data_IF_572179257016
#
_entry.id   IF_572179257016
#
_cell.length_a   1.000
_cell.length_b   1.000
_cell.length_c   1.000
_cell.angle_alpha   90.00
_cell.angle_beta   90.00
_cell.angle_gamma   90.00
#
_symmetry.space_group_name_H-M   'P 1'
#
loop_
_entity.id
_entity.type
_entity.pdbx_description
1 polymer ?
#
# COMPACT_ATOMS: atom_id res chain seq x y z
N UNK A 1 -9.91 -7.05 5.01
CA UNK A 1 -9.75 -7.09 3.23
C UNK A 1 -10.34 -7.97 2.47
N UNK A 2 -11.09 -8.11 1.54
CA UNK A 2 -11.04 -8.77 0.57
C UNK A 2 -10.38 -8.76 -0.79
N UNK A 3 -10.07 -9.86 -1.86
CA UNK A 3 -9.69 -9.29 -3.37
C UNK A 3 -10.67 -10.01 -4.39
N UNK A 4 -11.00 -9.77 -5.29
CA UNK A 4 -11.60 -10.06 -6.21
C UNK A 4 -11.34 -10.82 -6.86
N UNK A 5 -9.99 -11.47 -6.76
CA UNK A 5 -9.14 -12.94 -6.99
C UNK A 5 -7.87 -12.51 -6.22
N UNK A 6 -6.88 -13.86 -6.09
CA UNK A 6 -5.54 -13.81 -5.63
C UNK A 6 -4.64 -14.96 -6.27
N UNK A 7 -5.22 -15.25 -7.05
CA UNK A 7 -4.96 -16.11 -8.61
C UNK A 7 -4.62 -15.31 -9.98
N UNK A 8 -3.56 -16.08 -11.16
CA UNK A 8 -3.73 -15.36 -12.30
C UNK A 8 -5.17 -15.97 -12.85
N UNK A 9 -6.45 -15.56 -12.82
CA UNK A 9 -7.49 -15.46 -13.61
C UNK A 9 -8.27 -14.44 -14.26
N UNK A 10 -8.84 -13.91 -15.44
CA UNK A 10 -9.44 -13.15 -15.94
C UNK A 10 -11.16 -12.83 -15.25
N UNK A 11 -11.47 -12.10 -14.50
CA UNK A 11 -12.51 -11.57 -14.08
C UNK A 11 -13.42 -10.29 -14.66
N UNK A 12 -14.48 -10.42 -15.72
CA UNK A 12 -14.83 -9.54 -16.01
C UNK A 12 -15.07 -8.41 -15.43
N UNK A 13 -15.21 -6.97 -16.10
CA UNK A 13 -15.28 -5.22 -15.14
C UNK A 13 -16.20 -5.79 -14.26
N UNK A 14 -17.75 -6.09 -14.18
CA UNK A 14 -19.15 -5.57 -14.04
C UNK A 14 -18.47 -6.63 -13.16
N UNK A 15 -18.26 -7.50 -13.09
CA UNK A 15 -17.77 -8.95 -11.77
C UNK A 15 -17.03 -8.21 -10.93
N UNK A 16 -15.87 -7.90 -11.09
CA UNK A 16 -15.28 -7.28 -9.75
C UNK A 16 -16.43 -5.98 -8.87
N UNK A 17 -16.96 -5.60 -9.41
CA UNK A 17 -17.97 -4.12 -9.25
C UNK A 17 -18.80 -5.34 -8.36
N UNK A 18 -19.80 -6.28 -9.15
CA UNK A 18 -20.84 -7.03 -8.32
C UNK A 18 -20.50 -7.73 -7.10
N UNK A 19 -18.74 -8.18 -6.83
CA UNK A 19 -18.10 -9.24 -5.72
C UNK A 19 -18.37 -7.84 -4.98
N UNK A 20 -17.67 -6.96 -4.36
CA UNK A 20 -18.01 -5.80 -3.84
C UNK A 20 -18.82 -5.08 -3.33
N UNK A 21 -19.79 -5.24 -4.22
CA UNK A 21 -21.25 -4.82 -3.90
C UNK A 21 -22.48 -5.78 -3.20
N UNK A 22 -21.89 -6.90 -3.47
CA UNK A 22 -22.36 -8.43 -3.04
C UNK A 22 -21.77 -8.17 -1.10
N UNK A 23 -20.82 -8.08 -1.43
CA UNK A 23 -20.03 -7.94 0.07
C UNK A 23 -19.94 -6.92 0.98
N UNK A 24 -20.90 -5.63 0.38
CA UNK A 24 -21.44 -4.58 1.13
C UNK A 24 -20.06 -4.16 1.30
N UNK A 25 -19.24 -3.61 0.84
CA UNK A 25 -17.76 -3.77 0.96
C UNK A 25 -17.64 -2.16 0.85
N UNK A 26 -16.98 -1.52 2.32
CA UNK A 26 -16.97 0.16 2.91
C UNK A 26 -16.01 1.10 1.59
N UNK A 27 -15.38 0.28 1.15
CA UNK A 27 -14.48 1.04 0.23
C UNK A 27 -14.07 0.02 -0.77
N UNK A 28 -14.17 0.57 -2.23
CA UNK A 28 -13.39 -0.35 -3.47
C UNK A 28 -11.98 0.54 -3.25
N UNK A 29 -10.94 -0.44 -3.96
CA UNK A 29 -9.90 -0.06 -5.06
C UNK A 29 -9.27 -0.69 -5.65
N UNK A 30 -8.88 -0.50 -7.28
CA UNK A 30 -8.46 -0.70 -8.07
C UNK A 30 -7.20 -0.39 -8.74
N UNK A 31 -6.37 -1.45 -8.45
CA UNK A 31 -4.75 -1.21 -8.48
C UNK A 31 -4.60 -2.16 -10.20
N UNK A 32 -4.02 -0.81 -10.73
CA UNK A 32 -3.21 -0.81 -12.34
C UNK A 32 -2.09 -0.52 -12.49
N UNK A 33 -1.59 -1.01 -13.91
CA UNK A 33 -0.14 0.01 -14.15
C UNK A 33 -0.93 0.53 -15.65
N UNK A 34 -0.18 1.25 -16.50
CA UNK A 34 -1.19 2.30 -17.22
C UNK A 34 0.19 1.21 -18.38
N UNK A 35 -0.41 2.29 -19.82
CA UNK A 35 0.35 2.06 -20.80
C UNK A 35 -0.28 3.49 -21.83
N UNK A 36 -0.10 3.39 -23.12
CA UNK A 36 0.06 4.67 -24.19
C UNK A 36 1.02 5.16 -24.01
N UNK A 37 1.86 5.13 -23.97
CA UNK A 37 3.19 5.76 -24.00
C UNK A 37 3.40 7.08 -23.14
N UNK A 38 3.11 7.15 -21.92
CA UNK A 38 3.27 7.81 -20.80
C UNK A 38 4.25 7.81 -19.66
N UNK A 39 4.31 8.71 -18.54
CA UNK A 39 5.28 8.02 -17.26
C UNK A 39 4.35 8.89 -16.14
N UNK A 40 4.64 7.93 -15.13
CA UNK A 40 4.19 8.87 -13.84
C UNK A 40 2.82 8.19 -13.11
N UNK A 41 2.33 8.40 -11.89
CA UNK A 41 1.44 7.84 -11.10
C UNK A 41 0.09 9.24 -11.46
N UNK A 42 -1.46 7.92 -11.55
CA UNK A 42 -2.62 9.23 -11.72
C UNK A 42 -3.44 7.96 -11.02
N UNK A 43 -4.96 8.23 -10.31
CA UNK A 43 -5.77 7.94 -9.64
C UNK A 43 -6.97 8.55 -10.23
N UNK A 44 -7.95 7.39 -10.66
CA UNK A 44 -9.22 7.87 -10.88
C UNK A 44 -10.49 7.79 -10.17
N UNK A 45 -11.28 8.48 -10.07
CA UNK A 45 -12.45 8.10 -9.62
C UNK A 45 -13.68 8.52 -10.28
N UNK A 46 -14.85 7.86 -10.45
CA UNK A 46 -15.53 7.76 -11.13
C UNK A 46 -16.11 9.34 -12.02
N UNK A 47 -16.39 9.69 -13.09
CA UNK A 47 -16.97 10.88 -13.89
C UNK A 47 -18.01 11.27 -13.84
N UNK A 48 -19.29 10.57 -13.39
CA UNK A 48 -20.73 11.20 -12.91
C UNK A 48 -20.59 11.66 -11.23
N UNK A 49 -22.00 10.98 -10.72
CA UNK A 49 -22.09 11.61 -9.74
C UNK A 49 -21.37 10.57 -8.41
N UNK A 50 -20.76 11.21 -7.53
CA UNK A 50 -19.66 10.82 -6.49
C UNK A 50 -20.14 11.33 -4.75
N UNK A 51 -20.22 10.64 -3.67
CA UNK A 51 -19.87 10.88 -2.79
C UNK A 51 -18.39 12.48 -2.67
N UNK A 52 -18.86 12.74 -1.46
CA UNK A 52 -17.77 13.66 -0.91
C UNK A 52 -16.75 13.18 0.22
N UNK A 53 -17.03 12.01 0.17
CA UNK A 53 -15.91 10.94 0.75
C UNK A 53 -15.24 10.37 -0.60
N UNK A 54 -15.96 10.20 -1.38
CA UNK A 54 -14.86 9.25 -2.45
C UNK A 54 -14.10 10.59 -2.90
N UNK A 55 -14.29 11.78 -3.35
CA UNK A 55 -13.11 13.27 -3.65
C UNK A 55 -12.45 13.20 -2.32
N UNK A 56 -12.68 13.00 -1.22
CA UNK A 56 -11.76 13.08 0.07
C UNK A 56 -10.63 12.16 0.54
N UNK A 57 -11.17 10.84 -0.04
CA UNK A 57 -10.30 9.63 -0.62
C UNK A 57 -9.41 9.69 -0.89
N UNK A 58 -9.57 10.04 -2.66
CA UNK A 58 -8.94 10.43 -3.34
C UNK A 58 -7.54 11.45 -3.23
N UNK A 59 -8.05 12.50 -2.94
CA UNK A 59 -6.95 13.12 -2.19
C UNK A 59 -5.98 12.64 -1.50
N UNK A 60 -6.58 12.22 -0.44
CA UNK A 60 -6.06 11.83 0.57
C UNK A 60 -4.93 10.83 0.46
N UNK A 61 -5.47 9.45 -0.47
CA UNK A 61 -4.99 8.39 -1.08
C UNK A 61 -3.73 8.78 -2.00
N UNK A 62 -4.03 9.33 -2.74
CA UNK A 62 -3.44 9.79 -3.88
C UNK A 62 -1.99 10.83 -3.15
N UNK A 63 -2.35 11.57 -2.27
CA UNK A 63 -0.86 11.75 -1.94
C UNK A 63 -0.12 11.41 -0.55
N UNK A 64 -0.59 9.95 -0.10
CA UNK A 64 0.31 9.15 0.53
C UNK A 64 1.24 8.40 0.02
N UNK A 65 0.73 7.84 -1.84
CA UNK A 65 1.22 7.13 -2.33
C UNK A 65 2.20 8.07 -3.37
N UNK A 66 1.88 9.39 -3.74
CA UNK A 66 3.21 10.42 -4.55
C UNK A 66 4.19 10.51 -3.45
N UNK A 67 3.45 10.70 -1.76
CA UNK A 67 4.80 10.67 -0.88
C UNK A 67 5.92 9.70 -0.51
N UNK A 68 4.78 8.01 -0.54
CA UNK A 68 5.87 6.77 -0.87
C UNK A 68 6.56 6.72 -1.52
N UNK A 69 6.36 6.72 -2.93
CA UNK A 69 7.11 6.64 -4.18
C UNK A 69 8.46 7.31 -4.37
N UNK A 70 7.86 8.31 -4.47
CA UNK A 70 9.25 9.53 -4.68
C UNK A 70 9.81 9.51 -5.95
N UNK A 71 10.61 10.77 -6.89
CA UNK A 71 10.83 10.77 -7.76
C UNK A 71 10.12 10.02 -9.18
N UNK A 72 8.86 10.14 -9.19
CA UNK A 72 7.76 9.54 -10.18
C UNK A 72 6.68 11.39 -10.12
N UNK A 73 6.59 11.33 -11.95
CA UNK A 73 5.89 12.16 -11.65
C UNK A 73 4.51 12.14 -11.40
N UNK A 74 4.28 13.17 -10.98
CA UNK A 74 2.39 13.54 -10.69
C UNK A 74 1.46 13.28 -11.49
N UNK A 75 1.20 12.84 -12.78
CA UNK A 75 -0.38 12.97 -13.54
C UNK A 75 -1.19 13.31 -13.06
N UNK A 76 -2.19 13.51 -11.77
CA UNK A 76 -2.79 14.56 -11.15
C UNK A 76 -4.50 13.39 -10.69
N UNK A 77 -5.02 13.81 -10.05
CA UNK A 77 -6.08 12.88 -9.63
C UNK A 77 -7.51 13.27 -10.77
N UNK A 78 -7.80 12.43 -11.21
CA UNK A 78 -8.75 12.06 -12.75
C UNK A 78 -9.71 11.61 -12.27
N UNK A 79 -10.44 12.06 -13.58
CA UNK A 79 -12.61 11.17 -13.37
C UNK A 79 -12.50 10.53 -14.88
N UNK A 80 -13.10 9.18 -14.63
CA UNK A 80 -13.04 8.12 -15.78
C UNK A 80 -14.71 7.15 -15.93
N UNK A 81 -14.99 7.34 -16.62
CA UNK A 81 -15.84 6.01 -17.00
C UNK A 81 -15.85 4.86 -16.51
N UNK A 82 -14.77 4.07 -15.80
CA UNK A 82 -14.31 3.36 -15.68
C UNK A 82 -15.69 2.32 -15.01
N UNK A 83 -15.80 0.98 -15.71
CA UNK A 83 -17.07 0.11 -14.98
C UNK A 83 -16.81 -0.03 -13.64
N UNK A 84 -15.39 -0.28 -13.32
CA UNK A 84 -15.62 -0.46 -11.88
C UNK A 84 -15.69 0.31 -10.89
N UNK A 85 -15.27 1.67 -11.30
CA UNK A 85 -15.97 2.49 -10.37
C UNK A 85 -17.56 3.46 -10.51
N UNK A 86 -18.14 3.01 -12.05
CA UNK A 86 -19.63 3.71 -11.81
C UNK A 86 -20.56 2.55 -11.35
N UNK A 87 -19.96 0.72 -11.02
CA UNK A 87 -21.01 0.09 -10.99
C UNK A 87 -20.71 -0.53 -9.64
N UNK A 88 -19.72 0.47 -8.62
CA UNK A 88 -19.90 -0.34 -7.40
C UNK A 88 -20.35 1.12 -6.59
N UNK A 89 -21.31 0.10 -5.47
CA UNK A 89 -22.19 1.46 -4.61
C UNK A 89 -21.53 1.72 -3.45
N UNK A 90 -20.16 1.70 -3.38
CA UNK A 90 -19.54 2.04 -2.27
C UNK A 90 -18.68 3.44 -3.13
N UNK A 91 -18.06 4.00 -2.12
CA UNK A 91 -16.62 4.57 -2.74
C UNK A 91 -15.51 4.22 -3.23
N UNK A 92 -14.93 4.37 -4.33
CA UNK A 92 -14.41 3.90 -4.94
C UNK A 92 -12.77 4.52 -5.53
N UNK A 93 -11.71 3.75 -5.53
CA UNK A 93 -10.91 4.53 -6.33
C UNK A 93 -10.21 3.32 -7.29
N UNK A 94 -9.86 4.37 -8.72
CA UNK A 94 -8.37 3.25 -9.55
C UNK A 94 -7.35 3.83 -9.33
N UNK A 95 -6.13 3.19 -9.26
CA UNK A 95 -5.02 3.65 -9.38
C UNK A 95 -4.08 3.00 -10.30
N UNK A 96 -3.66 4.29 -11.69
CA UNK A 96 -2.53 3.49 -12.12
C UNK A 96 -0.86 3.85 -11.96
N UNK A 97 -0.29 2.92 -11.80
CA UNK A 97 1.39 2.99 -10.71
C UNK A 97 2.33 3.16 -11.76
N UNK A 98 2.29 3.93 -12.62
CA UNK A 98 3.28 4.27 -13.49
C UNK A 98 2.55 3.26 -14.95
N UNK A 99 3.41 3.57 -16.02
CA UNK A 99 3.54 2.98 -17.63
C UNK A 99 4.45 1.53 -17.89
N UNK A 100 3.97 0.33 -17.85
CA UNK A 100 4.09 -0.57 -18.25
C UNK A 100 5.19 -1.04 -19.50
N UNK A 101 4.87 0.30 -20.53
CA UNK A 101 5.77 0.07 -21.65
C UNK A 101 6.46 1.91 -21.94
N UNK A 102 6.61 1.90 -20.60
CA UNK A 102 7.84 3.20 -20.23
C UNK A 102 8.79 2.48 -19.83
N UNK A 103 10.00 2.42 -20.33
CA UNK A 103 11.24 1.85 -19.82
C UNK A 103 11.46 2.20 -18.50
N UNK A 104 11.97 3.18 -18.11
CA UNK A 104 11.94 3.64 -16.90
C UNK A 104 10.91 3.55 -15.87
N UNK A 105 10.13 3.24 -16.18
CA UNK A 105 8.76 2.97 -15.10
C UNK A 105 8.73 1.91 -15.16
N UNK A 106 8.71 0.69 -16.20
CA UNK A 106 8.89 -0.75 -15.87
C UNK A 106 10.21 -1.25 -15.09
N UNK A 107 11.15 -0.53 -14.82
CA UNK A 107 12.37 -0.66 -14.10
C UNK A 107 11.86 -0.67 -13.05
N UNK A 108 10.86 0.67 -12.20
CA UNK A 108 10.47 0.75 -10.71
C UNK A 108 9.77 -0.60 -10.84
N UNK A 109 8.85 -0.79 -11.75
CA UNK A 109 7.70 -1.17 -11.62
C UNK A 109 8.41 -3.69 -11.25
N UNK A 110 9.31 -3.82 -11.97
CA UNK A 110 10.05 -4.88 -11.44
C UNK A 110 10.85 -5.15 -10.57
N UNK A 111 10.88 -4.46 -9.49
CA UNK A 111 11.73 -3.56 -8.08
C UNK A 111 10.88 -3.93 -7.19
N UNK A 112 10.69 -5.14 -6.47
CA UNK A 112 10.43 -5.09 -5.19
C UNK A 112 10.35 -4.35 -4.35
N UNK A 113 10.93 -3.20 -4.02
CA UNK A 113 10.95 -2.43 -3.12
C UNK A 113 10.56 -1.09 -3.49
N UNK A 114 10.27 -1.18 -4.78
CA UNK A 114 9.22 -0.11 -5.17
C UNK A 114 7.96 -0.62 -5.17
N UNK A 115 7.66 -1.80 -5.26
CA UNK A 115 6.19 -2.86 -5.25
C UNK A 115 5.74 -2.16 -3.79
N UNK A 116 7.02 -2.42 -2.92
CA UNK A 116 6.60 -2.55 -1.19
C UNK A 116 6.07 -0.92 -1.12
N UNK A 117 6.99 0.11 -1.75
CA UNK A 117 6.47 1.18 -1.68
C UNK A 117 5.09 1.87 -1.79
N UNK A 118 4.63 1.46 -3.07
CA UNK A 118 3.62 1.66 -3.58
C UNK A 118 2.24 0.74 -2.74
N UNK A 119 2.60 0.33 -2.13
CA UNK A 119 1.31 -0.62 -1.51
C UNK A 119 1.70 0.03 0.02
N UNK A 120 3.01 0.25 0.60
CA UNK A 120 3.06 1.10 1.58
C UNK A 120 2.19 1.95 1.40
N UNK A 121 2.05 2.99 0.01
CA UNK A 121 1.24 4.31 0.06
C UNK A 121 -0.11 4.30 0.47
N UNK A 122 -0.46 3.57 -0.67
CA UNK A 122 -2.09 2.55 -0.43
C UNK A 122 -2.20 2.39 1.23
N UNK A 123 -1.34 1.74 1.70
CA UNK A 123 -1.97 1.52 3.19
C UNK A 123 -2.12 2.64 4.09
N UNK A 124 -0.74 3.65 4.23
CA UNK A 124 -0.94 4.61 4.80
C UNK A 124 -2.09 5.68 4.45
N UNK A 125 -2.28 5.89 2.92
CA UNK A 125 -3.75 6.81 2.43
C UNK A 125 -4.81 6.08 2.83
N UNK A 126 -4.81 4.45 3.49
CA UNK A 126 -6.46 4.08 3.63
C UNK A 126 -6.58 4.13 5.13
N UNK A 127 -5.34 3.91 5.60
CA UNK A 127 -5.29 4.45 7.03
C UNK A 127 -5.83 5.42 7.51
N UNK A 128 -5.36 6.82 7.29
CA UNK A 128 -5.33 8.11 6.94
C UNK A 128 -6.57 8.40 6.62
N UNK A 129 -6.90 7.99 5.50
CA UNK A 129 -8.73 8.34 4.91
C UNK A 129 -9.97 7.73 5.73
N UNK A 130 -9.89 6.84 6.30
CA UNK A 130 -10.49 6.09 7.28
C UNK A 130 -10.01 6.18 8.68
N UNK A 131 -9.17 7.35 9.19
CA UNK A 131 -9.01 7.23 10.75
C UNK A 131 -8.07 6.06 11.40
N UNK A 132 -8.22 4.62 10.74
CA UNK A 132 -7.65 3.84 11.09
C UNK A 132 -6.54 4.23 12.60
N UNK A 133 -6.85 3.60 13.44
CA UNK A 133 -5.80 3.36 14.95
C UNK A 133 -4.99 1.82 14.56
N UNK A 134 -3.83 1.74 14.18
CA UNK A 134 -2.84 0.71 14.34
C UNK A 134 -3.72 -0.07 16.16
N UNK A 135 -4.04 -1.05 15.77
CA UNK A 135 -4.18 -2.10 16.61
C UNK A 135 -3.32 -2.29 17.17
N UNK A 136 -3.29 -2.13 18.74
CA UNK A 136 -2.60 -2.64 19.75
C UNK A 136 -1.74 -4.14 19.24
N UNK A 137 -0.05 -4.26 19.28
CA UNK A 137 0.53 -5.37 18.81
C UNK A 137 -0.19 -6.42 20.30
N UNK A 138 -1.36 -7.54 19.75
CA UNK A 138 -1.40 -8.30 20.85
C UNK A 138 0.53 -9.09 20.67
N UNK A 139 0.75 -8.84 21.65
CA UNK A 139 2.29 -9.84 21.99
C UNK A 139 1.81 -11.21 21.22
N UNK A 140 2.46 -11.55 20.28
CA UNK A 140 2.58 -13.28 20.29
C UNK A 140 1.82 -14.37 21.11
N UNK A 141 0.57 -15.09 21.62
CA UNK A 141 0.56 -15.79 22.82
C UNK A 141 1.47 -16.97 22.09
N UNK A 142 2.96 -16.73 22.44
CA UNK A 142 3.63 -17.82 21.68
C UNK A 142 3.09 -19.01 22.11
N UNK A 143 2.41 -19.91 21.57
CA UNK A 143 1.93 -21.35 21.36
C UNK A 143 3.96 -21.18 21.86
N UNK A 144 3.80 -22.14 23.48
CA UNK A 144 5.18 -22.76 23.29
C UNK A 144 5.69 -23.71 22.44
N UNK A 145 6.69 -23.41 21.43
CA UNK A 145 6.86 -24.40 20.79
C UNK A 145 8.63 -25.03 20.95
N UNK A 146 8.89 -25.90 21.27
CA UNK A 146 10.56 -26.33 21.12
C UNK A 146 11.52 -26.01 20.08
N UNK A 147 11.13 -24.76 19.82
CA UNK A 147 12.29 -24.20 18.62
C UNK A 147 13.46 -23.63 19.26
N UNK A 148 14.82 -24.49 18.95
CA UNK A 148 15.89 -23.84 18.64
C UNK A 148 15.82 -22.02 18.68
N UNK A 149 16.95 -21.81 19.41
CA UNK A 149 16.49 -19.93 19.34
C UNK A 149 17.76 -19.51 18.62
N UNK A 150 17.39 -18.81 17.88
CA UNK A 150 18.86 -17.77 17.09
C UNK A 150 19.06 -16.39 17.32
N UNK A 151 20.45 -15.98 18.03
CA UNK A 151 20.30 -14.80 17.67
C UNK A 151 21.06 -14.17 16.94
N UNK A 152 20.81 -12.92 16.70
CA UNK A 152 21.37 -12.34 15.43
C UNK A 152 22.50 -11.18 15.76
N UNK A 153 23.73 -10.91 16.05
CA UNK A 153 24.79 -10.13 16.34
C UNK A 153 24.80 -8.78 15.09
N UNK A 154 24.13 -7.84 15.75
CA UNK A 154 23.64 -6.50 14.63
C UNK A 154 25.13 -5.58 15.18
N UNK A 155 26.31 -5.50 15.53
CA UNK A 155 27.28 -5.25 15.86
C UNK A 155 28.65 -5.52 16.97
N UNK A 156 29.75 -5.30 16.32
CA UNK A 156 31.20 -5.83 17.32
C UNK A 156 31.53 -4.01 17.36
N UNK A 157 32.06 -3.72 19.15
CA UNK A 157 32.64 -2.66 19.02
C UNK A 157 33.68 -2.64 20.15
N UNK A 158 34.93 -1.76 19.74
CA UNK A 158 35.94 -1.69 20.46
C UNK A 158 35.75 -0.18 21.47
N UNK A 159 34.71 0.26 21.35
CA UNK A 159 33.97 1.56 22.08
C UNK A 159 32.75 1.22 23.16
N UNK A 160 32.44 0.64 24.13
CA UNK A 160 31.05 0.37 24.87
C UNK A 160 30.11 1.52 24.40
N UNK A 161 30.39 2.48 24.61
CA UNK A 161 29.53 3.65 24.15
C UNK A 161 29.01 3.33 22.73
N UNK A 162 29.67 2.71 21.93
CA UNK A 162 28.43 2.56 20.48
C UNK A 162 28.04 1.55 20.80
N UNK A 163 28.37 0.53 21.30
CA UNK A 163 27.65 -0.65 21.90
C UNK A 163 26.39 -0.38 22.37
N UNK A 164 26.60 0.72 23.55
CA UNK A 164 25.08 0.96 24.16
C UNK A 164 24.26 2.27 23.47
N UNK A 165 24.56 2.64 22.38
CA UNK A 165 23.93 4.04 21.66
C UNK A 165 23.18 2.69 20.32
N UNK A 166 23.75 1.62 20.47
CA UNK A 166 23.30 0.83 19.16
C UNK A 166 22.23 0.33 19.86
N UNK A 167 22.15 -0.44 21.01
CA UNK A 167 21.31 -1.29 22.00
C UNK A 167 20.20 -0.30 22.41
N UNK A 168 20.65 0.86 22.41
CA UNK A 168 19.31 1.78 23.01
C UNK A 168 18.23 2.47 21.49
N UNK A 169 18.75 2.43 20.46
CA UNK A 169 18.16 2.77 18.91
C UNK A 169 17.50 1.32 18.68
N UNK A 170 18.16 0.26 19.09
CA UNK A 170 17.02 -0.85 18.68
C UNK A 170 16.17 -0.94 19.86
N UNK A 171 16.17 -0.95 21.01
CA UNK A 171 15.42 -1.02 21.96
C UNK A 171 13.75 0.32 21.55
N UNK A 172 14.86 1.32 21.10
CA UNK A 172 13.55 2.38 20.70
C UNK A 172 12.79 1.95 19.36
N UNK A 173 13.49 1.43 18.60
CA UNK A 173 12.79 0.02 17.30
C UNK A 173 12.17 -0.69 17.47
N UNK A 174 11.87 -1.59 18.98
CA UNK A 174 11.35 -2.19 19.85
C UNK A 174 12.01 -3.90 19.46
N UNK A 175 13.37 -4.04 19.26
CA UNK A 175 14.16 -5.21 19.63
C UNK A 175 14.30 -5.14 20.91
N UNK A 176 14.80 -6.25 21.10
CA UNK A 176 15.43 -6.62 22.17
C UNK A 176 16.89 -6.74 22.25
N UNK A 177 17.48 -5.74 22.95
CA UNK A 177 19.21 -5.56 23.11
C UNK A 177 19.38 -6.17 24.28
N UNK A 178 20.81 -6.76 24.28
CA UNK A 178 21.79 -7.17 25.42
C UNK A 178 23.48 -7.24 24.77
N UNK A 179 23.98 -6.11 25.30
CA UNK A 179 25.61 -6.10 25.35
C UNK A 179 25.93 -7.58 26.04
N UNK A 180 26.75 -8.16 25.24
CA UNK A 180 27.73 -9.30 25.80
C UNK A 180 29.28 -9.19 26.03
#
# INVERSE_FOLDING_TARGET
>A
MHYTRTDDRFLELSERAAIANKLKADYFISVHINAGGGTGFESYIYNGNVSNATVAYQNVIHAEIMKAIGGVKDRGKERANYAVLRETKMPALLTENLFIDNASDAAKLKSEQFLLQVAHGHVQGIVKAFGLKKKAKQQPKEKASDKKLYRVQVGVFNDPKNAERLAEELKKKGYPAIIV
#
